data_IF_408667319430
#
_entry.id   IF_408667319430
#
_cell.length_a   1.000
_cell.length_b   1.000
_cell.length_c   1.000
_cell.angle_alpha   90.00
_cell.angle_beta   90.00
_cell.angle_gamma   90.00
#
_symmetry.space_group_name_H-M   'P 1'
#
loop_
_entity.id
_entity.type
_entity.pdbx_description
1 polymer ?
#
# COMPACT_ATOMS: atom_id res chain seq x y z
N UNK A 1 -23.04 -5.16 -22.55
CA UNK A 1 -22.65 -4.71 -21.08
C UNK A 1 -23.73 -4.00 -20.93
N UNK A 2 -24.59 -3.89 -20.64
CA UNK A 2 -25.55 -2.46 -20.35
C UNK A 2 -25.37 -1.85 -19.62
N UNK A 3 -26.00 -0.73 -20.31
CA UNK A 3 -24.84 0.90 -20.23
C UNK A 3 -24.85 1.10 -18.74
N UNK A 4 -25.66 0.49 -17.85
CA UNK A 4 -26.40 0.74 -16.32
C UNK A 4 -25.51 0.35 -15.64
N UNK A 5 -25.00 -1.32 -15.61
CA UNK A 5 -24.41 -1.95 -14.80
C UNK A 5 -23.68 -1.44 -13.96
N UNK A 6 -22.57 -0.44 -14.01
CA UNK A 6 -21.82 0.45 -13.37
C UNK A 6 -22.26 0.74 -11.81
N UNK A 7 -23.82 1.23 -12.21
CA UNK A 7 -24.77 1.60 -10.92
C UNK A 7 -24.63 0.59 -9.84
N UNK A 8 -25.04 -0.79 -10.89
CA UNK A 8 -25.62 -2.26 -9.54
C UNK A 8 -24.23 -2.57 -8.93
N UNK A 9 -22.82 -2.03 -9.84
CA UNK A 9 -21.64 -2.89 -8.66
C UNK A 9 -21.17 -1.85 -8.19
N UNK A 10 -21.57 -0.30 -8.50
CA UNK A 10 -21.29 0.43 -7.07
C UNK A 10 -21.83 0.37 -5.89
N UNK A 11 -23.50 0.26 -6.49
CA UNK A 11 -24.79 -0.03 -5.17
C UNK A 11 -24.18 -1.09 -4.37
N UNK A 12 -24.05 -2.69 -5.05
CA UNK A 12 -23.76 -3.78 -4.34
C UNK A 12 -22.40 -3.62 -3.50
N UNK A 13 -21.29 -2.86 -4.18
CA UNK A 13 -20.60 -2.66 -3.19
C UNK A 13 -20.21 -1.70 -2.26
N UNK A 14 -21.21 -0.76 -2.12
CA UNK A 14 -21.17 -0.01 -0.91
C UNK A 14 -21.81 -0.29 -0.26
N UNK A 15 -22.81 -1.08 -0.64
CA UNK A 15 -23.73 -1.56 0.61
C UNK A 15 -23.21 -3.08 1.26
N UNK A 16 -22.36 -3.90 0.55
CA UNK A 16 -21.72 -4.91 1.21
C UNK A 16 -20.71 -4.19 2.13
N UNK A 17 -19.64 -3.62 1.24
CA UNK A 17 -18.72 -3.26 2.34
C UNK A 17 -18.85 -2.52 3.87
N UNK A 18 -20.47 -1.72 3.73
CA UNK A 18 -20.51 -0.96 4.99
C UNK A 18 -21.50 -2.46 5.73
N UNK A 19 -21.87 -3.36 5.26
CA UNK A 19 -23.16 -4.54 6.04
C UNK A 19 -21.42 -5.04 6.47
N UNK A 20 -20.40 -5.54 6.20
CA UNK A 20 -18.86 -6.01 6.31
C UNK A 20 -18.26 -5.68 7.52
N UNK A 21 -18.25 -4.54 7.42
CA UNK A 21 -17.79 -3.44 7.88
C UNK A 21 -18.03 -3.07 9.19
N UNK A 22 -19.33 -3.20 9.47
CA UNK A 22 -20.25 -3.00 10.44
C UNK A 22 -20.21 -4.60 11.33
N UNK A 23 -20.19 -5.67 10.30
CA UNK A 23 -20.03 -6.92 11.14
C UNK A 23 -18.44 -7.07 11.58
N UNK A 24 -17.36 -7.05 11.30
CA UNK A 24 -16.25 -6.65 11.90
C UNK A 24 -15.71 -5.74 12.92
N UNK A 25 -16.34 -4.03 12.80
CA UNK A 25 -16.54 -3.53 13.76
C UNK A 25 -17.12 -3.92 15.33
N UNK A 26 -18.14 -5.20 14.83
CA UNK A 26 -18.31 -6.05 16.29
C UNK A 26 -17.67 -6.72 16.62
N UNK A 27 -16.86 -7.46 16.36
CA UNK A 27 -15.95 -8.20 16.48
C UNK A 27 -14.73 -7.67 16.87
N UNK A 28 -14.64 -6.35 16.57
CA UNK A 28 -13.77 -5.49 17.26
C UNK A 28 -12.46 -5.25 16.08
N UNK A 29 -12.81 -6.04 14.66
CA UNK A 29 -11.50 -5.70 14.05
C UNK A 29 -11.98 -4.46 12.95
N UNK A 30 -10.56 -3.82 12.15
CA UNK A 30 -10.78 -2.73 11.71
C UNK A 30 -12.07 -2.97 10.54
N UNK A 31 -12.48 -2.00 9.98
CA UNK A 31 -14.03 -1.80 9.02
C UNK A 31 -12.95 -2.22 7.69
N UNK A 32 -11.57 -2.34 6.89
CA UNK A 32 -10.85 -2.30 6.08
C UNK A 32 -11.33 -3.81 5.88
N UNK A 33 -11.01 -4.86 6.92
CA UNK A 33 -11.23 -6.04 6.71
C UNK A 33 -12.37 -6.56 6.30
N UNK A 34 -13.52 -5.95 6.62
CA UNK A 34 -14.87 -5.96 6.35
C UNK A 34 -15.03 -5.91 4.39
N UNK A 35 -14.73 -4.87 4.21
CA UNK A 35 -14.49 -4.54 2.98
C UNK A 35 -13.27 -5.10 2.29
N UNK A 36 -12.52 -5.91 2.41
CA UNK A 36 -11.59 -6.61 1.82
C UNK A 36 -12.44 -7.98 1.90
N UNK A 37 -13.33 -8.59 2.63
CA UNK A 37 -13.85 -10.14 2.75
C UNK A 37 -15.51 -9.89 1.64
N UNK A 38 -15.85 -8.27 1.93
CA UNK A 38 -16.87 -7.83 0.91
C UNK A 38 -16.38 -8.27 -0.85
N UNK A 39 -15.42 -8.12 -0.67
CA UNK A 39 -14.69 -7.87 -2.42
C UNK A 39 -15.04 -9.27 -3.00
N UNK A 40 -13.92 -9.96 -1.67
CA UNK A 40 -13.80 -11.38 -2.43
C UNK A 40 -14.65 -12.72 -2.43
N UNK A 41 -16.24 -11.91 -1.67
CA UNK A 41 -17.18 -12.99 -1.25
C UNK A 41 -18.15 -12.13 -2.74
N UNK A 42 -18.17 -11.31 -3.48
CA UNK A 42 -18.85 -10.77 -4.45
C UNK A 42 -18.48 -10.93 -5.56
N UNK A 43 -16.79 -11.17 -5.81
CA UNK A 43 -16.07 -11.35 -6.97
C UNK A 43 -16.33 -12.52 -7.37
N UNK A 44 -15.19 -13.14 -8.19
CA UNK A 44 -15.29 -14.36 -8.89
C UNK A 44 -15.15 -15.70 -8.64
N UNK A 45 -14.38 -16.03 -7.32
CA UNK A 45 -13.80 -16.97 -6.26
C UNK A 45 -15.33 -16.86 -5.38
N UNK A 46 -16.23 -16.28 -5.05
CA UNK A 46 -17.22 -15.89 -4.14
C UNK A 46 -18.35 -16.32 -4.72
N UNK A 47 -19.50 -15.28 -4.75
CA UNK A 47 -20.35 -15.40 -5.62
C UNK A 47 -21.08 -15.45 -6.98
N UNK A 48 -19.92 -14.74 -7.53
CA UNK A 48 -19.59 -14.28 -8.79
C UNK A 48 -20.43 -13.30 -9.10
N UNK A 49 -21.25 -12.20 -8.42
CA UNK A 49 -22.19 -11.14 -8.63
C UNK A 49 -21.50 -10.21 -8.79
N UNK A 50 -20.27 -9.95 -9.20
CA UNK A 50 -19.38 -8.52 -9.39
C UNK A 50 -17.94 -9.26 -10.17
N UNK A 51 -17.73 -8.90 -11.58
CA UNK A 51 -16.49 -8.74 -11.64
C UNK A 51 -15.55 -7.35 -12.20
N UNK A 52 -14.52 -7.71 -12.03
CA UNK A 52 -13.70 -6.34 -12.54
C UNK A 52 -13.81 -5.93 -13.64
N UNK A 53 -13.99 -4.34 -13.73
CA UNK A 53 -14.77 -3.23 -14.50
C UNK A 53 -13.78 -2.28 -14.71
N UNK A 54 -13.44 -1.90 -15.72
CA UNK A 54 -12.65 -0.35 -16.37
C UNK A 54 -13.05 0.30 -14.95
N UNK A 55 -14.22 0.69 -14.87
CA UNK A 55 -15.04 1.62 -14.15
C UNK A 55 -14.71 1.40 -12.66
N UNK A 56 -14.73 0.16 -12.45
CA UNK A 56 -14.57 -0.05 -10.87
C UNK A 56 -12.84 0.12 -10.66
N UNK A 57 -12.29 -0.38 -11.73
CA UNK A 57 -10.35 -0.10 -11.50
C UNK A 57 -9.68 1.56 -11.35
N UNK A 58 -10.81 2.37 -12.09
CA UNK A 58 -10.09 3.78 -12.52
C UNK A 58 -11.14 4.53 -10.93
N UNK A 59 -12.28 3.35 -10.63
CA UNK A 59 -12.46 4.29 -9.21
C UNK A 59 -11.83 4.00 -7.95
N UNK A 60 -11.48 2.71 -7.93
CA UNK A 60 -10.68 2.11 -7.07
C UNK A 60 -9.37 3.05 -7.04
N UNK A 61 -8.59 3.00 -8.21
CA UNK A 61 -7.20 4.35 -8.57
C UNK A 61 -7.57 5.71 -7.68
N UNK A 62 -8.54 6.28 -7.64
CA UNK A 62 -9.17 7.78 -7.48
C UNK A 62 -8.99 7.36 -5.83
N UNK A 63 -9.38 6.40 -5.01
CA UNK A 63 -9.99 5.96 -3.88
C UNK A 63 -8.54 5.75 -3.06
N UNK A 64 -7.79 5.00 -3.53
CA UNK A 64 -6.32 5.22 -2.99
C UNK A 64 -5.28 6.52 -2.98
N UNK A 65 -5.10 7.34 -4.20
CA UNK A 65 -4.57 8.34 -4.48
C UNK A 65 -5.34 9.04 -3.22
N UNK A 66 -6.89 9.34 -3.19
CA UNK A 66 -7.50 10.27 -1.75
C UNK A 66 -7.15 9.57 -0.39
N UNK A 67 -6.60 8.59 -0.18
CA UNK A 67 -6.87 7.83 0.79
C UNK A 67 -5.38 8.24 1.31
N UNK A 68 -4.02 8.48 0.18
CA UNK A 68 -2.79 8.37 0.12
C UNK A 68 -2.79 10.28 0.80
N UNK A 69 -3.87 11.11 -0.43
CA UNK A 69 -3.43 12.87 -0.08
C UNK A 69 -3.78 13.13 1.05
N UNK A 70 -4.93 12.39 2.42
CA UNK A 70 -5.28 12.28 3.16
C UNK A 70 -4.01 12.09 4.76
N UNK A 71 -3.17 10.58 4.17
CA UNK A 71 -2.08 10.65 5.15
C UNK A 71 -1.24 11.60 5.03
N UNK A 72 -0.66 11.83 4.02
CA UNK A 72 -0.29 13.36 3.84
C UNK A 72 -0.43 14.54 4.42
N UNK A 73 -1.72 15.04 4.24
CA UNK A 73 -2.07 15.78 4.86
C UNK A 73 -2.11 15.71 6.40
N UNK A 74 -2.33 14.63 7.20
CA UNK A 74 -1.96 13.98 8.57
C UNK A 74 -0.45 14.66 8.97
N UNK A 75 0.27 14.60 7.63
CA UNK A 75 1.85 13.51 8.58
C UNK A 75 2.34 14.80 9.14
N UNK A 76 3.23 14.50 10.37
CA UNK A 76 4.29 15.31 10.82
C UNK A 76 5.13 15.68 10.57
N UNK A 77 4.92 16.83 9.73
CA UNK A 77 6.79 16.82 9.00
C UNK A 77 7.78 16.84 10.21
N UNK A 78 8.13 16.92 11.13
CA UNK A 78 8.98 16.59 12.11
C UNK A 78 9.16 15.81 12.95
N UNK A 79 8.12 14.46 12.86
CA UNK A 79 7.94 13.37 13.08
C UNK A 79 8.87 12.37 11.78
N UNK A 80 8.48 12.76 10.83
CA UNK A 80 9.00 12.48 9.08
C UNK A 80 10.48 12.56 8.95
N UNK A 81 10.98 13.64 9.46
CA UNK A 81 12.64 14.32 9.54
C UNK A 81 13.54 13.25 10.41
N UNK A 82 12.69 12.72 11.49
CA UNK A 82 13.39 12.16 12.86
C UNK A 82 13.31 10.90 12.45
N UNK A 83 11.81 10.12 12.11
CA UNK A 83 12.37 8.62 11.26
C UNK A 83 13.48 8.12 9.86
N UNK A 84 13.34 9.05 9.44
CA UNK A 84 13.82 8.96 8.13
C UNK A 84 15.24 8.13 8.18
N UNK A 85 16.02 8.07 8.71
CA UNK A 85 17.07 7.20 8.45
C UNK A 85 16.60 5.84 9.03
N UNK A 86 15.76 5.71 9.88
CA UNK A 86 15.29 4.16 10.69
C UNK A 86 14.47 3.75 9.41
N UNK A 87 13.51 4.44 8.34
CA UNK A 87 12.47 4.53 7.54
C UNK A 87 13.70 3.59 6.59
N UNK A 88 14.39 4.67 6.17
CA UNK A 88 15.30 3.60 4.82
C UNK A 88 15.86 2.37 4.82
N UNK A 89 16.52 2.20 6.31
CA UNK A 89 17.04 0.68 6.68
C UNK A 89 15.89 -0.39 6.77
N UNK A 90 14.84 -0.07 7.25
CA UNK A 90 13.29 -1.44 6.85
C UNK A 90 12.99 -0.85 6.01
N UNK A 91 12.50 -0.22 4.88
CA UNK A 91 12.79 -0.11 3.89
C UNK A 91 13.31 -0.77 2.93
N UNK A 92 15.04 -0.92 3.00
CA UNK A 92 15.67 -1.78 2.42
C UNK A 92 15.68 -3.11 3.10
N UNK A 93 15.79 -3.45 4.46
CA UNK A 93 15.73 -4.84 4.38
C UNK A 93 14.36 -5.60 4.38
N UNK A 94 13.20 -4.61 4.41
CA UNK A 94 12.03 -4.84 4.21
C UNK A 94 12.21 -5.28 3.11
N UNK A 95 12.78 -5.51 1.89
CA UNK A 95 13.01 -5.40 0.38
C UNK A 95 13.50 -6.44 -0.13
N UNK A 96 14.93 -6.31 1.10
CA UNK A 96 15.63 -7.59 0.25
C UNK A 96 15.55 -9.09 0.97
N UNK A 97 15.09 -9.23 2.39
CA UNK A 97 14.56 -10.34 3.05
C UNK A 97 13.72 -11.47 2.40
N UNK A 98 12.47 -10.49 1.71
CA UNK A 98 11.55 -10.87 1.04
C UNK A 98 11.91 -11.48 -0.46
N UNK A 99 12.88 -10.59 -0.83
CA UNK A 99 13.51 -11.19 -2.51
C UNK A 99 13.97 -12.58 -2.21
N UNK A 100 14.91 -12.88 -1.32
CA UNK A 100 15.58 -13.55 -0.56
C UNK A 100 14.48 -15.16 -0.65
N UNK A 101 13.85 -14.69 0.35
CA UNK A 101 12.85 -16.01 0.80
C UNK A 101 12.03 -16.13 0.06
N UNK A 102 11.03 -15.14 -0.58
CA UNK A 102 9.55 -15.58 -1.30
C UNK A 102 10.56 -16.07 -2.58
N UNK A 103 11.71 -15.61 -3.31
CA UNK A 103 12.36 -16.41 -4.41
C UNK A 103 12.78 -17.30 -3.98
N UNK A 104 13.03 -17.44 -3.06
CA UNK A 104 13.71 -18.86 -2.76
C UNK A 104 12.86 -19.83 -2.45
N UNK A 105 11.90 -19.66 -1.86
CA UNK A 105 10.26 -20.34 -2.44
C UNK A 105 10.16 -20.91 -3.87
N UNK A 106 9.87 -19.76 -4.70
CA UNK A 106 9.73 -20.28 -6.07
C UNK A 106 10.68 -21.19 -6.38
N UNK A 107 11.94 -20.62 -6.51
CA UNK A 107 13.10 -21.61 -6.67
C UNK A 107 12.93 -22.96 -6.16
N UNK A 108 12.80 -23.53 -5.13
CA UNK A 108 12.53 -24.79 -4.01
C UNK A 108 11.57 -25.55 -4.86
N UNK A 109 10.24 -24.71 -5.65
CA UNK A 109 9.21 -25.19 -5.84
C UNK A 109 8.94 -25.60 -7.85
N UNK A 110 9.78 -24.89 -8.59
CA UNK A 110 9.62 -24.74 -9.40
C UNK A 110 10.76 -24.87 -10.69
N UNK A 111 12.16 -24.90 -9.67
CA UNK A 111 13.26 -24.45 -10.63
C UNK A 111 14.23 -26.19 -10.13
N UNK A 112 15.21 -26.79 -11.09
CA UNK A 112 15.86 -27.82 -10.61
C UNK A 112 17.51 -27.51 -10.43
N UNK A 113 17.50 -25.52 -10.91
CA UNK A 113 18.81 -25.71 -11.67
C UNK A 113 19.02 -24.38 -10.94
N UNK A 114 20.38 -23.96 -10.42
CA UNK A 114 20.91 -22.46 -10.57
C UNK A 114 21.58 -22.20 -11.68
N UNK A 115 20.64 -21.66 -12.76
CA UNK A 115 20.80 -21.21 -13.96
C UNK A 115 20.38 -19.46 -13.50
N UNK A 116 21.30 -18.73 -14.53
CA UNK A 116 20.93 -17.40 -14.40
C UNK A 116 19.69 -16.96 -14.95
N UNK A 117 18.97 -17.43 -15.97
CA UNK A 117 17.33 -17.19 -16.04
C UNK A 117 16.39 -17.78 -14.89
N UNK A 118 16.84 -18.87 -14.15
CA UNK A 118 16.09 -19.45 -13.12
C UNK A 118 16.26 -18.58 -12.25
N UNK A 119 17.24 -17.69 -11.51
CA UNK A 119 17.79 -16.73 -10.39
C UNK A 119 16.68 -15.15 -10.90
N UNK A 120 16.62 -15.46 -12.23
CA UNK A 120 15.97 -13.98 -12.54
C UNK A 120 14.21 -14.29 -12.26
N UNK A 121 13.70 -14.94 -12.54
CA UNK A 121 12.29 -15.69 -12.28
C UNK A 121 12.11 -15.64 -10.78
N UNK A 122 12.98 -16.02 -9.97
CA UNK A 122 13.08 -16.52 -8.42
C UNK A 122 12.61 -15.11 -8.17
N UNK A 123 13.84 -14.46 -8.41
CA UNK A 123 13.70 -12.51 -8.37
C UNK A 123 12.46 -11.42 -8.42
N UNK A 124 12.06 -12.14 -9.40
CA UNK A 124 11.20 -11.17 -9.59
C UNK A 124 9.85 -11.84 -8.79
N UNK A 125 9.28 -12.81 -8.74
CA UNK A 125 8.47 -13.47 -7.47
C UNK A 125 8.88 -12.86 -5.90
N UNK A 126 9.79 -12.66 -5.69
CA UNK A 126 10.48 -12.35 -4.73
C UNK A 126 10.17 -10.83 -4.45
N UNK A 127 10.50 -10.06 -5.92
CA UNK A 127 9.89 -8.79 -5.81
C UNK A 127 8.45 -8.05 -5.67
N UNK A 128 7.90 -9.29 -6.16
CA UNK A 128 6.17 -9.17 -5.99
C UNK A 128 5.53 -9.42 -4.62
N UNK A 129 6.78 -10.10 -3.75
CA UNK A 129 6.36 -9.97 -2.03
C UNK A 129 7.24 -8.72 -1.89
N UNK A 130 8.48 -8.36 -2.03
CA UNK A 130 8.96 -7.35 -1.63
C UNK A 130 7.99 -6.03 -1.38
N UNK A 131 6.81 -5.44 -2.55
CA UNK A 131 6.00 -4.26 -2.24
C UNK A 131 5.12 -4.71 -1.42
N UNK A 132 4.80 -3.40 -0.71
CA UNK A 132 4.10 -3.44 0.14
C UNK A 132 2.53 -2.35 0.22
N UNK A 133 1.83 -2.67 0.61
CA UNK A 133 0.74 -2.17 0.38
C UNK A 133 0.49 -1.07 1.71
N UNK A 134 0.63 0.05 1.45
CA UNK A 134 0.59 1.24 2.13
C UNK A 134 -0.72 1.56 2.94
N UNK A 135 -1.28 1.51 1.74
CA UNK A 135 -2.97 2.02 1.67
C UNK A 135 -3.69 1.40 2.79
N UNK A 136 -3.69 -0.21 2.93
CA UNK A 136 -4.20 -0.78 4.37
C UNK A 136 -3.55 -0.72 5.50
N UNK A 137 -2.12 -0.59 5.78
CA UNK A 137 -1.77 -0.39 6.48
C UNK A 137 -2.26 1.05 7.35
N UNK A 138 -1.80 2.28 6.50
CA UNK A 138 -2.54 3.74 6.74
C UNK A 138 -3.84 3.67 7.44
N UNK A 139 -4.90 3.27 6.90
CA UNK A 139 -6.23 2.70 6.97
C UNK A 139 -6.32 1.94 8.31
N UNK A 140 -5.79 1.33 8.07
CA UNK A 140 -5.78 -0.05 10.17
C UNK A 140 -5.12 1.42 10.81
N UNK A 141 -4.09 1.91 11.00
CA UNK A 141 -3.61 2.81 11.95
C UNK A 141 -4.23 3.75 12.06
N UNK A 142 -5.32 4.33 10.83
CA UNK A 142 -6.08 5.54 10.91
C UNK A 142 -7.56 5.40 11.96
N UNK A 143 -8.18 4.08 11.56
CA UNK A 143 -9.14 3.60 12.42
C UNK A 143 -9.02 3.23 13.81
N UNK A 144 -7.25 3.28 13.83
CA UNK A 144 -6.79 2.71 15.22
C UNK A 144 -6.38 3.92 15.99
N UNK A 145 -6.12 5.36 15.24
CA UNK A 145 -5.92 6.49 16.00
C UNK A 145 -4.48 6.65 16.26
N UNK A 146 -3.82 5.59 15.08
CA UNK A 146 -2.56 5.46 15.77
C UNK A 146 -1.55 6.20 14.70
N UNK A 147 -2.63 6.56 13.35
CA UNK A 147 -1.15 7.27 12.76
C UNK A 147 -0.13 8.41 12.57
N UNK A 148 -0.64 8.87 13.94
CA UNK A 148 0.27 10.33 14.11
C UNK A 148 1.15 9.94 15.44
N UNK A 149 1.64 8.22 16.01
CA UNK A 149 2.71 7.97 16.30
C UNK A 149 3.80 8.14 15.87
N UNK A 150 4.93 7.93 16.53
CA UNK A 150 6.08 7.50 16.19
C UNK A 150 5.98 6.10 15.27
N UNK A 151 6.02 5.08 15.44
CA UNK A 151 5.41 4.21 14.74
C UNK A 151 4.76 4.09 13.75
N UNK A 152 3.83 4.69 13.66
CA UNK A 152 2.59 5.34 12.35
C UNK A 152 3.92 6.03 11.09
N UNK A 153 4.08 6.73 11.77
CA UNK A 153 5.02 7.76 11.20
C UNK A 153 6.10 6.93 10.10
N UNK A 154 6.99 6.25 11.11
CA UNK A 154 7.96 4.96 10.61
C UNK A 154 7.17 4.40 9.70
N UNK A 155 6.26 3.68 9.85
CA UNK A 155 5.75 2.79 9.02
C UNK A 155 5.27 3.18 7.78
N UNK A 156 4.75 4.68 7.80
CA UNK A 156 4.46 5.43 6.39
C UNK A 156 5.74 5.76 5.11
N UNK A 157 6.82 6.04 6.43
CA UNK A 157 8.11 6.62 6.05
C UNK A 157 8.73 5.45 5.38
N UNK A 158 8.64 4.43 5.74
CA UNK A 158 9.50 3.02 5.50
C UNK A 158 8.40 2.54 4.21
N UNK A 159 7.47 2.44 4.03
CA UNK A 159 6.67 2.43 3.17
C UNK A 159 6.88 2.75 1.65
N UNK A 160 7.17 4.35 1.78
CA UNK A 160 6.92 5.09 0.61
C UNK A 160 8.64 5.07 -0.08
N UNK A 161 9.57 4.48 1.19
CA UNK A 161 10.98 4.61 0.60
C UNK A 161 10.94 2.80 0.17
N UNK A 162 10.04 2.21 0.46
CA UNK A 162 10.05 0.97 0.24
C UNK A 162 9.47 0.33 -1.44
N UNK A 163 8.60 1.68 -1.70
CA UNK A 163 8.19 2.09 -2.93
C UNK A 163 9.16 2.24 -4.09
N UNK A 164 10.10 3.11 -3.53
CA UNK A 164 11.04 3.71 -4.42
C UNK A 164 11.78 2.84 -4.48
N UNK A 165 12.67 1.78 -3.54
CA UNK A 165 13.61 1.10 -3.78
C UNK A 165 13.03 -0.28 -4.31
N UNK A 166 11.80 -0.66 -4.06
CA UNK A 166 11.00 -1.74 -4.85
C UNK A 166 10.72 -1.23 -6.57
N UNK A 167 10.67 -0.25 -7.26
CA UNK A 167 10.67 0.00 -8.44
C UNK A 167 12.09 0.20 -9.20
N UNK A 168 12.72 0.72 -8.10
CA UNK A 168 14.77 0.37 -8.58
C UNK A 168 15.03 -0.63 -9.12
N UNK A 169 14.66 -1.89 -8.04
CA UNK A 169 15.00 -3.05 -7.78
C UNK A 169 14.25 -4.09 -9.11
N UNK A 170 12.77 -3.57 -8.90
CA UNK A 170 12.03 -4.09 -10.32
C UNK A 170 13.04 -3.73 -11.67
N UNK A 171 13.24 -2.82 -11.86
CA UNK A 171 14.02 -1.76 -13.04
C UNK A 171 15.17 -2.20 -12.87
N UNK A 172 15.94 -2.75 -12.59
CA UNK A 172 17.45 -3.90 -12.19
C UNK A 172 17.28 -4.70 -12.62
N UNK A 173 16.29 -5.63 -12.28
CA UNK A 173 16.09 -7.32 -12.44
C UNK A 173 15.43 -7.42 -13.82
N UNK A 174 14.33 -6.58 -14.42
CA UNK A 174 14.03 -6.57 -15.54
C UNK A 174 14.75 -6.07 -16.52
N UNK A 175 16.60 -5.32 -16.45
CA UNK A 175 17.16 -4.71 -17.36
C UNK A 175 18.19 -6.46 -17.47
N UNK A 176 18.26 -7.06 -16.65
CA UNK A 176 19.21 -8.28 -16.17
C UNK A 176 18.50 -9.28 -17.04
N UNK A 177 17.31 -9.17 -17.30
CA UNK A 177 16.42 -10.53 -18.53
C UNK A 177 16.14 -9.41 -19.40
N UNK A 178 16.19 -8.18 -19.75
CA UNK A 178 15.80 -7.08 -20.95
C UNK A 178 16.94 -6.30 -21.29
N UNK A 179 17.74 -5.95 -22.07
CA UNK A 179 18.45 -5.03 -22.05
C UNK A 179 17.83 -3.48 -22.55
N UNK A 180 16.50 -3.61 -23.19
CA UNK A 180 16.20 -2.40 -23.52
C UNK A 180 15.53 -1.42 -22.47
N UNK A 181 15.70 -2.29 -20.78
CA UNK A 181 15.56 -0.94 -19.59
C UNK A 181 16.71 -0.41 -19.22
N UNK A 182 16.91 0.64 -19.00
CA UNK A 182 18.17 1.26 -18.52
C UNK A 182 17.78 1.46 -16.68
N UNK A 183 18.03 0.88 -15.86
CA UNK A 183 18.20 1.45 -14.53
C UNK A 183 18.56 2.62 -14.01
N UNK A 184 19.72 2.81 -14.53
CA UNK A 184 20.16 4.61 -14.73
C UNK A 184 18.55 5.61 -14.44
N UNK A 185 18.27 5.61 -15.91
CA UNK A 185 17.33 6.49 -16.14
C UNK A 185 16.22 6.10 -15.58
N UNK A 186 15.69 5.00 -14.97
CA UNK A 186 14.77 5.35 -13.33
C UNK A 186 15.20 5.89 -12.69
N UNK A 187 16.15 5.40 -12.05
CA UNK A 187 16.93 6.13 -10.81
C UNK A 187 16.81 7.81 -11.36
N UNK A 188 17.43 8.43 -12.12
CA UNK A 188 17.36 9.49 -12.27
C UNK A 188 16.21 9.74 -12.35
N UNK A 189 15.21 9.44 -12.91
CA UNK A 189 13.62 9.92 -12.94
C UNK A 189 13.05 9.70 -11.53
N UNK A 190 13.24 9.48 -11.05
CA UNK A 190 12.98 9.18 -8.85
C UNK A 190 13.68 10.43 -8.40
N UNK A 191 14.95 10.96 -8.53
CA UNK A 191 15.35 11.57 -8.32
C UNK A 191 14.58 13.03 -8.80
N UNK A 192 14.77 12.89 -10.19
CA UNK A 192 13.71 14.43 -10.87
C UNK A 192 12.71 14.81 -10.24
N UNK A 193 12.02 13.31 -9.61
CA UNK A 193 10.76 13.40 -9.15
C UNK A 193 10.52 14.03 -7.41
N UNK A 194 11.86 13.93 -7.03
CA UNK A 194 12.06 14.66 -6.01
C UNK A 194 11.80 16.01 -5.85
N UNK A 195 12.92 16.55 -6.90
CA UNK A 195 13.23 18.09 -7.46
C UNK A 195 12.47 18.83 -7.60
N UNK A 196 11.32 18.27 -8.31
CA UNK A 196 10.20 18.86 -8.94
C UNK A 196 9.65 18.90 -8.11
N UNK A 197 9.09 17.44 -7.10
CA UNK A 197 8.16 17.88 -6.03
C UNK A 197 8.36 18.73 -4.92
N UNK A 198 9.89 19.62 -4.79
CA UNK A 198 10.26 20.66 -3.92
C UNK A 198 10.16 21.58 -4.71
N UNK A 199 10.40 21.65 -5.69
CA UNK A 199 10.52 23.08 -6.78
C UNK A 199 8.42 23.43 -6.90
N UNK A 200 8.04 21.89 -7.46
CA UNK A 200 6.33 22.78 -7.32
C UNK A 200 5.68 23.36 -6.10
N UNK A 201 5.90 22.12 -5.21
CA UNK A 201 5.59 22.44 -3.91
C UNK A 201 5.37 23.28 -2.88
N UNK A 202 7.03 24.12 -2.83
CA UNK A 202 7.25 25.68 -2.71
C UNK A 202 6.22 26.47 -3.09
N UNK A 203 6.19 26.32 -4.28
CA UNK A 203 5.49 27.31 -5.13
C UNK A 203 4.26 27.69 -4.88
N UNK A 204 3.35 25.91 -4.88
CA UNK A 204 2.18 25.95 -4.46
C UNK A 204 1.73 26.12 -2.50
N UNK A 205 2.93 25.74 -2.06
CA UNK A 205 2.47 25.86 -0.69
C UNK A 205 2.67 27.84 -0.56
N UNK A 206 3.51 28.22 -1.18
CA UNK A 206 3.02 29.56 -1.37
C UNK A 206 1.83 30.22 -1.91
N UNK A 207 1.51 30.05 -3.30
CA UNK A 207 -0.37 30.37 -3.18
C UNK A 207 -0.94 29.71 -2.52
N UNK A 208 -0.86 28.51 -2.09
CA UNK A 208 -2.43 28.54 -0.67
C UNK A 208 -2.26 28.83 0.48
N UNK A 209 -0.89 29.23 0.71
CA UNK A 209 -0.79 30.33 1.98
C UNK A 209 -1.50 31.82 2.21
N UNK A 210 -1.29 32.24 0.72
CA UNK A 210 -1.99 33.77 0.18
C UNK A 210 -3.39 33.52 0.29
N UNK A 211 -4.10 32.57 -0.53
CA UNK A 211 -5.70 32.10 -0.28
C UNK A 211 -5.62 31.66 0.45
N UNK A 212 -5.74 30.86 1.63
CA UNK A 212 -6.03 30.63 2.73
C UNK A 212 -6.61 31.53 3.99
N UNK A 213 -5.37 32.53 4.20
CA UNK A 213 -5.66 34.01 4.68
C UNK A 213 -6.74 34.48 4.44
N UNK A 214 -7.67 34.42 3.40
CA UNK A 214 -8.85 35.43 2.60
C UNK A 214 -9.77 34.30 2.62
N UNK A 215 -9.56 32.81 2.86
CA UNK A 215 -10.92 32.30 2.13
C UNK A 215 -10.48 30.58 3.27
N UNK A 216 -10.23 30.61 4.82
CA UNK A 216 -9.96 29.58 5.12
C UNK A 216 -11.13 28.30 5.31
N UNK A 217 -12.29 28.33 5.13
CA UNK A 217 -12.70 27.48 5.38
C UNK A 217 -13.87 27.30 4.13
N UNK A 218 -13.40 27.93 2.98
CA UNK A 218 -13.95 27.76 1.68
C UNK A 218 -14.23 26.14 0.65
N UNK A 219 -15.37 26.28 0.53
CA UNK A 219 -15.08 24.92 -0.57
C UNK A 219 -14.30 25.43 -1.84
N UNK A 220 -14.04 26.00 -2.06
CA UNK A 220 -13.08 26.75 -3.12
C UNK A 220 -11.05 25.68 -2.94
N UNK A 221 -11.30 26.00 -2.04
CA UNK A 221 -9.75 25.41 -1.37
C UNK A 221 -9.72 24.33 -1.45
N UNK A 222 -10.99 23.32 -0.80
CA UNK A 222 -10.87 21.68 -0.83
C UNK A 222 -10.37 21.37 -2.34
N UNK A 223 -11.73 22.30 -3.53
CA UNK A 223 -10.97 21.61 -4.55
C UNK A 223 -9.82 21.78 -5.57
N UNK A 224 -9.34 23.04 -4.80
CA UNK A 224 -8.13 23.47 -5.34
C UNK A 224 -7.06 22.42 -5.00
N UNK A 225 -7.14 21.95 -3.75
CA UNK A 225 -6.30 20.76 -3.23
C UNK A 225 -6.76 19.37 -3.50
N UNK A 226 -7.89 19.07 -3.53
CA UNK A 226 -7.63 17.88 -4.88
C UNK A 226 -7.06 18.08 -5.78
N UNK A 227 -7.37 18.96 -7.08
CA UNK A 227 -6.82 19.60 -8.04
C UNK A 227 -5.41 19.27 -8.02
N UNK A 228 -4.97 19.33 -7.29
CA UNK A 228 -3.21 19.94 -7.02
C UNK A 228 -3.33 18.18 -6.25
N UNK A 229 -3.62 17.69 -5.57
CA UNK A 229 -3.59 16.08 -5.32
C UNK A 229 -3.39 15.82 -6.74
N UNK A 230 -4.06 14.82 -7.66
CA UNK A 230 -4.74 14.42 -8.46
C UNK A 230 -3.64 14.77 -9.84
N UNK A 231 -2.99 16.25 -9.88
CA UNK A 231 -1.84 16.94 -10.86
C UNK A 231 -0.54 16.10 -10.46
N UNK A 232 -0.61 16.00 -9.21
CA UNK A 232 0.98 15.68 -8.73
C UNK A 232 1.02 14.13 -8.85
N UNK A 233 -0.33 13.37 -8.51
CA UNK A 233 -0.30 11.43 -8.97
C UNK A 233 -0.13 11.53 -10.24
N UNK A 234 -0.56 12.17 -11.20
CA UNK A 234 -0.75 12.26 -12.68
C UNK A 234 1.36 12.09 -13.46
N UNK A 235 2.18 13.49 -12.69
CA UNK A 235 2.81 13.58 -13.04
C UNK A 235 4.12 13.00 -12.35
N UNK A 236 3.60 12.33 -11.41
CA UNK A 236 4.61 11.87 -10.94
C UNK A 236 4.71 10.16 -11.46
N UNK A 237 3.42 9.61 -12.02
CA UNK A 237 3.12 8.10 -12.92
C UNK A 237 3.79 8.65 -14.26
N UNK A 238 3.01 9.70 -14.57
CA UNK A 238 3.56 9.95 -16.24
C UNK A 238 4.68 10.54 -16.67
N UNK A 239 5.69 11.20 -15.47
CA UNK A 239 6.67 11.53 -16.36
C UNK A 239 7.66 11.17 -15.43
N UNK A 240 7.42 10.54 -14.15
CA UNK A 240 8.41 10.06 -13.03
C UNK A 240 8.66 8.66 -13.69
N UNK A 241 7.45 7.92 -13.55
CA UNK A 241 7.28 6.21 -13.32
C UNK A 241 7.25 6.34 -12.04
N UNK A 242 7.28 7.08 -10.71
CA UNK A 242 6.92 7.24 -9.01
C UNK A 242 5.33 7.22 -9.51
N UNK A 243 4.62 5.86 -8.12
CA UNK A 243 3.92 5.40 -8.36
C UNK A 243 2.64 6.96 -7.52
N UNK A 244 1.58 6.95 -8.28
CA UNK A 244 0.53 8.03 -8.31
C UNK A 244 0.14 8.10 -7.14
N UNK A 245 0.16 7.13 -6.03
CA UNK A 245 -0.50 6.95 -4.56
C UNK A 245 0.91 8.25 -3.51
N UNK A 246 2.10 7.93 -4.33
CA UNK A 246 3.61 8.79 -3.79
C UNK A 246 3.02 10.27 -3.96
N UNK A 247 2.76 10.57 -5.55
CA UNK A 247 2.59 11.97 -5.49
C UNK A 247 1.40 12.63 -4.92
N UNK A 248 0.26 11.70 -4.73
CA UNK A 248 -1.19 12.27 -4.03
C UNK A 248 -0.43 12.44 -2.31
N UNK A 249 0.18 11.37 -1.61
CA UNK A 249 1.38 11.93 -0.62
C UNK A 249 2.01 13.18 0.09
N UNK A 250 2.53 13.22 -1.35
CA UNK A 250 4.13 13.88 -1.38
C UNK A 250 2.94 15.90 -1.39
N UNK A 251 1.54 15.55 -2.30
CA UNK A 251 0.48 16.47 -2.57
C UNK A 251 0.00 17.01 -1.20
N UNK A 252 -0.75 15.82 -0.29
CA UNK A 252 -0.78 16.18 1.10
C UNK A 252 0.40 16.65 1.88
N UNK A 253 1.35 16.20 1.95
CA UNK A 253 2.61 16.65 2.49
C UNK A 253 2.97 18.53 2.60
N UNK A 254 2.94 18.57 1.47
CA UNK A 254 3.16 20.08 1.02
C UNK A 254 2.11 20.90 1.68
N UNK A 255 1.14 20.68 1.68
CA UNK A 255 -0.50 20.85 2.26
C UNK A 255 -0.56 20.98 3.72
N UNK A 256 0.20 20.22 4.71
CA UNK A 256 -0.12 19.79 5.87
C UNK A 256 0.14 20.76 6.81
N UNK A 257 0.80 21.88 6.53
CA UNK A 257 1.30 23.20 7.26
C UNK A 257 0.47 23.98 7.36
N UNK A 258 -0.70 23.95 6.87
CA UNK A 258 -1.90 24.93 6.16
C UNK A 258 -2.84 25.04 7.53
N UNK A 259 -2.36 25.53 8.63
CA UNK A 259 -2.80 25.51 9.73
C UNK A 259 -4.00 25.45 9.85
N UNK A 260 -5.27 26.01 9.12
CA UNK A 260 -6.59 26.35 9.29
C UNK A 260 -7.66 25.46 7.85
N UNK A 261 -6.88 26.18 7.04
CA UNK A 261 -7.25 25.44 5.51
C UNK A 261 -7.38 23.81 5.79
N UNK A 262 -5.89 23.21 6.22
CA UNK A 262 -5.94 22.06 6.68
C UNK A 262 -7.15 20.86 6.81
N UNK A 263 -7.27 21.55 7.77
CA UNK A 263 -8.66 20.58 8.70
C UNK A 263 -9.96 20.58 7.97
N UNK A 264 -9.98 22.00 7.14
CA UNK A 264 -11.34 21.47 6.21
C UNK A 264 -10.80 21.02 5.27
N UNK A 265 -9.96 21.17 4.58
CA UNK A 265 -9.29 20.43 3.50
C UNK A 265 -9.62 18.57 3.74
N UNK A 266 -8.74 18.20 5.20
CA UNK A 266 -8.86 16.98 5.08
C UNK A 266 -10.19 16.58 5.41
N UNK A 267 -10.89 16.80 6.18
CA UNK A 267 -12.46 16.69 6.23
C UNK A 267 -13.69 16.50 5.25
N UNK A 268 -13.02 17.38 4.11
CA UNK A 268 -14.19 17.99 2.89
C UNK A 268 -13.39 16.28 2.15
N UNK A 269 -12.15 15.90 1.82
CA UNK A 269 -11.69 14.58 0.83
C UNK A 269 -11.96 13.47 1.74
N UNK A 270 -11.58 13.45 2.99
CA UNK A 270 -12.09 12.02 3.78
C UNK A 270 -14.13 12.30 3.92
N UNK A 271 -14.17 12.87 3.69
CA UNK A 271 -16.08 12.29 3.62
C UNK A 271 -16.17 11.95 2.06
N UNK A 272 -15.38 12.11 0.78
CA UNK A 272 -15.43 12.31 -0.57
C UNK A 272 -15.16 10.58 -0.37
N UNK A 273 -13.95 10.73 0.00
CA UNK A 273 -13.18 9.28 -0.51
C UNK A 273 -14.12 7.99 0.33
N UNK A 274 -14.32 8.32 1.77
CA UNK A 274 -15.07 6.91 2.49
C UNK A 274 -16.01 7.00 1.79
N UNK A 275 -17.19 7.53 1.56
CA UNK A 275 -18.19 7.39 1.50
C UNK A 275 -18.65 6.44 -0.08
N UNK A 276 -17.90 7.30 -1.34
CA UNK A 276 -17.63 6.00 -2.26
C UNK A 276 -16.15 5.60 -2.67
N UNK A 277 -15.33 6.03 -2.70
CA UNK A 277 -13.94 5.85 -3.10
C UNK A 277 -13.04 4.82 -2.81
N UNK A 278 -13.11 4.86 -0.78
CA UNK A 278 -11.93 3.79 -0.42
C UNK A 278 -13.03 2.52 -0.17
N UNK A 279 -14.31 2.29 0.19
CA UNK A 279 -15.07 1.40 -0.43
C UNK A 279 -14.83 0.13 -1.82
N UNK A 280 -15.16 1.15 -2.52
CA UNK A 280 -14.95 0.85 -3.97
C UNK A 280 -13.44 -0.28 -4.23
N UNK A 281 -12.20 0.80 -3.21
CA UNK A 281 -10.70 0.34 -3.37
C UNK A 281 -10.49 -1.12 -2.55
N UNK A 282 -10.84 -0.72 -1.62
CA UNK A 282 -10.47 -2.13 -0.59
C UNK A 282 -11.70 -3.69 -1.31
N UNK A 283 -12.82 -3.19 -1.33
CA UNK A 283 -13.73 -4.44 -2.29
C UNK A 283 -12.62 -4.74 -3.37
N UNK A 284 -12.66 -3.73 -4.38
CA UNK A 284 -11.55 -4.22 -5.47
C UNK A 284 -10.30 -5.32 -5.34
N UNK A 285 -9.79 -5.22 -4.50
CA UNK A 285 -8.57 -6.32 -4.30
C UNK A 285 -8.94 -7.08 -3.78
N UNK A 286 -10.09 -7.36 -3.47
CA UNK A 286 -10.89 -8.79 -3.14
C UNK A 286 -11.48 -9.73 -4.67
N UNK A 287 -12.20 -8.27 -5.45
CA UNK A 287 -12.56 -8.68 -6.68
C UNK A 287 -11.79 -9.14 -7.67
N UNK A 288 -10.30 -8.91 -7.13
CA UNK A 288 -9.56 -9.56 -8.30
C UNK A 288 -8.98 -10.77 -8.09
N UNK A 289 -9.39 -11.54 -6.61
CA UNK A 289 -9.07 -12.67 -6.27
C UNK A 289 -10.02 -13.67 -7.23
N UNK A 290 -9.10 -14.26 -8.35
CA UNK A 290 -9.71 -15.40 -9.16
C UNK A 290 -8.80 -17.13 -8.84
N UNK A 291 -9.66 -17.89 -8.13
CA UNK A 291 -8.92 -19.27 -7.74
C UNK A 291 -8.87 -20.24 -9.29
N UNK A 292 -9.59 -19.98 -10.25
CA UNK A 292 -9.83 -20.85 -10.81
C UNK A 292 -8.37 -21.41 -11.55
N UNK A 293 -8.36 -22.89 -11.30
CA UNK A 293 -7.21 -23.56 -12.07
C UNK A 293 -5.99 -24.00 -11.17
N UNK A 294 -6.17 -23.45 -9.99
CA UNK A 294 -5.90 -23.81 -8.59
C UNK A 294 -5.63 -25.46 -8.38
N UNK A 295 -4.23 -26.14 -8.36
CA UNK A 295 -4.01 -27.53 -8.23
C UNK A 295 -3.67 -27.65 -7.06
N UNK A 296 -3.55 -28.67 -6.35
CA UNK A 296 -3.19 -29.18 -4.94
C UNK A 296 -1.80 -28.56 -4.52
N UNK A 297 -0.96 -28.69 -5.70
CA UNK A 297 0.88 -27.85 -5.87
C UNK A 297 0.75 -26.92 -5.40
N UNK A 298 0.06 -26.18 -6.89
CA UNK A 298 -0.06 -24.90 -6.83
C UNK A 298 -0.85 -24.47 -5.23
N UNK A 299 -1.88 -24.61 -4.94
CA UNK A 299 -2.07 -24.51 -3.43
C UNK A 299 -0.94 -24.74 -2.47
N UNK A 300 -0.63 -25.73 -2.26
CA UNK A 300 0.27 -25.93 -1.19
C UNK A 300 1.84 -24.72 -1.43
N UNK A 301 2.26 -24.51 -3.00
CA UNK A 301 3.05 -23.26 -2.87
C UNK A 301 2.25 -22.08 -2.14
N UNK A 302 1.52 -21.87 -2.80
CA UNK A 302 0.52 -20.30 -1.73
C UNK A 302 0.90 -20.20 -0.29
N UNK A 303 0.22 -21.09 0.28
CA UNK A 303 0.09 -21.24 1.31
C UNK A 303 1.38 -20.97 2.19
N UNK A 304 2.47 -22.20 1.64
CA UNK A 304 4.19 -21.69 2.04
C UNK A 304 4.78 -20.49 1.14
N UNK A 305 4.42 -19.87 0.28
CA UNK A 305 4.81 -18.59 -0.08
C UNK A 305 4.16 -17.61 1.02
N UNK A 306 2.55 -17.62 1.07
CA UNK A 306 1.70 -16.63 1.90
C UNK A 306 2.52 -16.39 3.29
N UNK A 307 3.15 -17.61 4.15
CA UNK A 307 3.83 -17.71 5.26
C UNK A 307 5.16 -17.09 5.67
N UNK A 308 5.90 -17.67 4.21
CA UNK A 308 7.50 -16.69 4.05
C UNK A 308 7.25 -15.26 3.85
N UNK A 309 6.33 -14.81 2.88
CA UNK A 309 5.62 -13.58 2.82
C UNK A 309 5.72 -12.80 4.20
N UNK A 310 4.62 -13.53 5.08
CA UNK A 310 4.53 -12.41 6.23
C UNK A 310 5.50 -12.74 7.23
N UNK A 311 6.37 -13.99 7.34
CA UNK A 311 7.68 -14.27 7.97
C UNK A 311 9.24 -12.90 7.72
N UNK A 312 9.03 -13.05 6.01
CA UNK A 312 10.00 -12.13 5.91
C UNK A 312 10.32 -11.23 6.31
N UNK A 313 8.65 -10.31 5.73
CA UNK A 313 8.66 -8.87 6.71
C UNK A 313 8.31 -8.14 8.02
N UNK A 314 7.85 -9.72 8.79
CA UNK A 314 8.19 -9.19 9.80
C UNK A 314 9.56 -9.59 10.51
N UNK A 315 10.14 -10.21 10.01
CA UNK A 315 11.74 -10.36 10.27
C UNK A 315 12.62 -8.92 9.94
N UNK A 316 12.92 -8.79 8.38
CA UNK A 316 13.84 -7.95 7.05
C UNK A 316 12.97 -6.79 7.76
N UNK A 317 11.55 -5.96 8.17
CA UNK A 317 11.25 -4.18 9.30
C UNK A 317 11.48 -4.62 10.45
N UNK A 318 11.49 -5.63 10.97
CA UNK A 318 11.50 -5.87 12.18
C UNK A 318 12.60 -5.23 13.32
N UNK A 319 13.81 -6.43 12.63
CA UNK A 319 15.08 -6.29 13.00
C UNK A 319 15.40 -4.92 12.54
N UNK A 320 15.49 -4.21 11.46
CA UNK A 320 15.70 -3.09 10.95
C UNK A 320 14.84 -2.08 12.01
N UNK A 321 13.78 -1.77 12.49
CA UNK A 321 13.62 -1.16 13.28
C UNK A 321 14.09 -1.66 14.85
N UNK A 322 14.31 -2.40 15.09
CA UNK A 322 15.10 -2.86 16.26
C UNK A 322 16.77 -2.16 16.20
N UNK A 323 17.25 -2.56 15.17
CA UNK A 323 18.78 -2.09 15.14
C UNK A 323 18.41 -0.67 15.39
N UNK A 324 17.64 0.01 14.55
CA UNK A 324 17.33 1.60 15.05
C UNK A 324 17.09 2.31 16.50
N UNK A 325 17.42 1.33 17.27
CA UNK A 325 16.78 1.14 18.63
C UNK A 325 15.43 1.88 18.94
N UNK A 326 14.46 1.34 18.25
CA UNK A 326 12.93 0.68 18.40
C UNK A 326 12.71 0.14 19.81
N UNK A 327 11.98 0.02 20.44
CA UNK A 327 11.86 -1.03 21.57
C UNK A 327 10.83 -2.79 20.67
N UNK A 328 11.23 -3.69 21.60
CA UNK A 328 10.50 -5.09 20.98
C UNK A 328 9.35 -4.36 20.59
N UNK A 329 8.15 -4.14 20.94
CA UNK A 329 7.01 -4.11 20.87
C UNK A 329 6.29 -3.46 19.71
N UNK A 330 7.36 -2.11 19.40
CA UNK A 330 7.47 -0.87 18.43
C UNK A 330 8.22 -1.84 17.19
N UNK A 331 9.07 -2.80 17.22
CA UNK A 331 9.85 -3.37 16.57
C UNK A 331 8.98 -4.38 15.59
N UNK A 332 8.03 -4.75 16.33
CA UNK A 332 6.98 -6.23 16.11
C UNK A 332 5.84 -5.45 15.43
N UNK A 333 5.87 -4.21 15.80
CA UNK A 333 4.73 -3.64 15.02
C UNK A 333 4.56 -2.68 13.79
N UNK A 334 5.87 -2.32 13.68
CA UNK A 334 6.64 -1.95 12.11
C UNK A 334 6.55 -3.61 11.36
N UNK A 335 7.08 -4.04 12.02
CA UNK A 335 7.25 -5.43 11.13
C UNK A 335 6.16 -6.21 10.24
N UNK A 336 5.00 -6.37 11.38
CA UNK A 336 3.36 -6.55 10.86
C UNK A 336 2.64 -5.87 9.98
N UNK A 337 2.98 -4.41 10.23
CA UNK A 337 2.43 -3.30 9.25
C UNK A 337 3.12 -2.94 8.01
N UNK A 338 4.24 -3.54 7.73
CA UNK A 338 4.97 -3.73 6.19
C UNK A 338 4.28 -5.49 5.85
N UNK A 339 3.64 -5.91 6.16
CA UNK A 339 3.37 -7.25 6.15
C UNK A 339 2.16 -7.24 4.52
N UNK A 340 0.97 -6.11 4.99
CA UNK A 340 0.16 -5.78 3.62
C UNK A 340 0.65 -5.70 2.38
N UNK A 341 -0.38 -6.86 1.48
CA UNK A 341 0.32 -6.84 0.28
C UNK A 341 -0.94 -6.02 -0.36
N UNK A 342 -1.25 -5.53 -2.06
CA UNK A 342 -1.88 -5.04 -2.45
C UNK A 342 -1.76 -5.06 -4.22
N UNK A 343 -2.25 -3.68 -4.64
CA UNK A 343 -2.13 -3.75 -5.96
C UNK A 343 -1.13 -3.95 -6.80
N UNK A 344 -0.11 -3.16 -5.86
CA UNK A 344 1.43 -2.86 -6.72
C UNK A 344 1.51 -4.25 -7.39
N UNK A 345 1.72 -5.18 -5.87
CA UNK A 345 2.43 -6.60 -6.08
C UNK A 345 1.60 -7.15 -7.03
N UNK A 346 0.21 -6.92 -7.36
CA UNK A 346 -0.09 -7.33 -8.53
C UNK A 346 0.09 -6.82 -9.73
N UNK A 347 0.85 -5.58 -9.47
CA UNK A 347 0.94 -5.04 -11.05
C UNK A 347 2.42 -5.40 -11.21
N UNK A 348 3.05 -5.96 -10.79
CA UNK A 348 4.88 -6.50 -10.41
C UNK A 348 4.55 -7.82 -11.07
N UNK A 349 3.05 -8.46 -10.17
CA UNK A 349 3.40 -9.84 -10.95
C UNK A 349 2.78 -9.98 -12.83
N UNK A 350 2.02 -9.46 -12.64
CA UNK A 350 1.53 -8.69 -14.34
C UNK A 350 2.35 -8.62 -15.34
N UNK A 351 3.57 -7.44 -14.71
CA UNK A 351 4.51 -7.64 -15.43
C UNK A 351 5.57 -8.49 -15.50
N UNK A 352 6.01 -9.31 -14.88
CA UNK A 352 6.55 -10.46 -14.55
C UNK A 352 6.26 -11.31 -15.55
N UNK A 353 4.68 -11.58 -15.86
CA UNK A 353 3.91 -12.66 -16.79
C UNK A 353 4.38 -12.12 -18.04
N UNK A 354 4.02 -11.06 -18.69
CA UNK A 354 4.27 -10.14 -19.84
C UNK A 354 5.56 -10.46 -20.42
N UNK A 355 6.40 -9.90 -19.35
CA UNK A 355 7.74 -10.35 -19.99
C UNK A 355 8.27 -11.48 -19.73
N UNK A 356 7.84 -12.64 -19.88
CA UNK A 356 8.06 -13.93 -19.30
C UNK A 356 9.02 -14.82 -17.99
N UNK A 357 9.08 -13.84 -16.94
CA UNK A 357 9.75 -14.24 -16.46
C UNK A 357 9.34 -14.08 -14.90
N UNK A 358 7.87 -14.68 -15.11
CA UNK A 358 7.12 -15.02 -14.26
C UNK A 358 5.86 -16.25 -15.21
N UNK A 359 5.72 -17.46 -14.53
CA UNK A 359 4.86 -18.27 -15.36
C UNK A 359 3.21 -18.18 -14.90
N UNK A 360 2.44 -18.20 -15.98
CA UNK A 360 1.13 -17.61 -15.72
C UNK A 360 0.43 -18.81 -14.93
N UNK A 361 0.44 -20.04 -14.71
CA UNK A 361 0.06 -20.70 -13.41
C UNK A 361 0.45 -20.77 -12.56
N UNK A 362 1.25 -19.63 -11.98
CA UNK A 362 1.60 -19.41 -10.53
C UNK A 362 0.83 -17.88 -10.54
N UNK A 363 0.65 -18.01 -10.94
CA UNK A 363 -0.62 -15.92 -11.03
C UNK A 363 -1.75 -16.50 -9.86
N UNK A 364 -2.07 -17.32 -10.25
CA UNK A 364 -3.84 -17.41 -8.64
C UNK A 364 -3.05 -18.12 -7.53
N UNK A 365 -1.53 -18.05 -7.55
CA UNK A 365 -1.29 -18.59 -5.95
C UNK A 365 -0.60 -16.82 -5.73
N UNK A 366 -0.26 -16.24 -6.46
CA UNK A 366 0.27 -15.03 -6.10
C UNK A 366 -0.83 -14.25 -5.48
N UNK A 367 -2.08 -13.92 -6.35
CA UNK A 367 -3.49 -13.34 -6.13
C UNK A 367 -3.88 -13.95 -4.52
N UNK A 368 -3.76 -15.47 -4.50
CA UNK A 368 -4.43 -15.45 -2.96
C UNK A 368 -3.22 -14.99 -1.88
N UNK A 369 -1.93 -14.97 -2.14
CA UNK A 369 -1.11 -14.68 -1.40
C UNK A 369 -1.25 -13.13 -0.83
N UNK A 370 -1.57 -12.46 -1.74
CA UNK A 370 -1.80 -10.83 -1.28
C UNK A 370 -3.05 -10.40 -1.13
N UNK A 371 -4.60 -11.54 -1.09
CA UNK A 371 -5.53 -11.31 -0.30
C UNK A 371 -5.20 -11.51 1.32
N UNK A 372 -4.78 -13.11 1.36
CA UNK A 372 -4.30 -13.60 2.72
C UNK A 372 -3.57 -12.45 3.38
N UNK A 373 -2.71 -11.85 2.89
CA UNK A 373 -2.07 -10.97 3.47
C UNK A 373 -2.52 -9.61 3.84
N UNK A 374 -3.22 -9.02 2.99
CA UNK A 374 -4.22 -7.41 2.75
C UNK A 374 -5.08 -8.03 3.73
N UNK A 375 -5.80 -9.36 4.04
CA UNK A 375 -6.69 -9.46 4.88
C UNK A 375 -5.72 -9.28 6.49
N UNK A 376 -4.91 -10.55 6.66
CA UNK A 376 -4.33 -10.56 7.82
C UNK A 376 -3.47 -9.40 8.84
N UNK A 377 -3.02 -8.68 7.77
CA UNK A 377 -2.49 -7.27 8.42
C UNK A 377 -3.11 -6.37 9.63
N UNK A 378 -4.44 -6.24 9.00
CA UNK A 378 -5.06 -5.48 9.84
C UNK A 378 -5.12 -6.19 10.85
N UNK A 379 -5.72 -7.22 11.20
CA UNK A 379 -5.83 -8.36 12.42
C UNK A 379 -4.37 -8.50 13.11
N UNK A 380 -3.42 -8.53 12.56
CA UNK A 380 -2.41 -8.74 13.35
C UNK A 380 -1.95 -7.32 14.02
N UNK A 381 -1.88 -6.27 13.04
CA UNK A 381 -1.71 -5.02 13.42
C UNK A 381 -2.40 -4.90 14.92
N UNK A 382 -3.87 -5.00 15.07
CA UNK A 382 -4.69 -4.95 16.45
C UNK A 382 -4.02 -5.23 17.28
N UNK A 383 -3.69 -6.69 17.18
CA UNK A 383 -3.55 -7.32 18.11
C UNK A 383 -2.21 -7.32 18.98
N UNK A 384 -1.27 -6.97 17.65
CA UNK A 384 0.12 -6.44 18.30
C UNK A 384 -0.24 -4.58 19.12
N UNK A 385 -1.02 -4.37 18.94
CA UNK A 385 -0.63 -2.82 19.58
C UNK A 385 -1.90 -3.09 20.26
N UNK A 386 -3.19 -3.53 20.74
CA UNK A 386 -3.64 -3.74 21.71
C UNK A 386 -3.08 -4.61 23.02
N UNK A 387 -2.09 -5.58 22.78
CA UNK A 387 -1.15 -5.88 23.65
C UNK A 387 -0.01 -4.81 24.05
N UNK A 388 0.28 -4.05 23.29
CA UNK A 388 1.28 -3.40 23.77
C UNK A 388 1.09 -2.07 24.68
N UNK A 389 -0.36 -1.39 24.20
CA UNK A 389 -0.96 -0.58 25.13
C UNK A 389 -1.67 -1.25 26.48
N UNK A 390 -2.12 -2.34 26.57
CA UNK A 390 -2.40 -3.36 27.96
C UNK A 390 -0.84 -2.93 28.42
N UNK A 391 0.21 -3.51 28.18
CA UNK A 391 1.67 -3.16 28.85
C UNK A 391 2.07 -2.03 29.46
N UNK A 392 1.63 -1.10 28.80
CA UNK A 392 1.98 0.36 29.03
C UNK A 392 1.40 0.94 30.09
N UNK A 393 -0.20 0.44 30.17
CA UNK A 393 -0.71 1.08 31.33
C UNK A 393 -0.86 -0.16 32.58
N UNK A 394 -0.21 -1.47 32.86
CA UNK A 394 0.75 -1.98 33.56
C UNK A 394 1.43 -1.53 34.27
N UNK A 395 2.49 -1.03 33.51
CA UNK A 395 3.88 -0.88 34.04
C UNK A 395 3.87 0.61 34.50
N UNK A 396 2.37 1.42 34.26
CA UNK A 396 2.29 2.86 34.87
C UNK A 396 1.61 2.64 36.07
N UNK A 397 0.92 1.36 36.10
CA UNK A 397 0.15 1.30 37.29
C UNK A 397 1.09 0.74 38.59
N UNK A 398 1.99 0.30 38.24
CA UNK A 398 2.61 -0.65 39.17
C UNK A 398 4.21 0.48 39.86
N UNK A 399 4.31 1.92 39.03
CA UNK A 399 4.95 2.84 39.56
C UNK A 399 3.92 4.00 40.52
#
# INVERSE_FOLDING_TARGET
MDSYQFLFSLAVILLFTKIFGLVTAKVHLPQVVGALIAGVLLGPSGFGILHESDFLLKTSEIGVIMLMFIAGIDTDINELKRTGPAACLIALLGVIVPIIGCGGVYFLFFEDSFTYTNIIKASFVGIVFAATSVSITVETLNEMGKLKTKVGATLISAAIIDDIIGIIVLSVVSALGDSSINPAIVTLKILGFFVFTGVVGFAVYRIFKRVSVNHEKSRRIAIWALAFCFLMSYCAEKFFGVADITGAYFAGVILCNLTDSRQYVAKKVTAASYLVFSPVFFAGIGLRTNLDGINTEILIFAVVLAVMAVITKIIGCGLAAKICGMSGSESLTVGVGMVARGEVALMVAQKGISSGNIEQSVFPAIVLCVVVAALLTPVLLKLVITKNDKHSIQSTANL
#
